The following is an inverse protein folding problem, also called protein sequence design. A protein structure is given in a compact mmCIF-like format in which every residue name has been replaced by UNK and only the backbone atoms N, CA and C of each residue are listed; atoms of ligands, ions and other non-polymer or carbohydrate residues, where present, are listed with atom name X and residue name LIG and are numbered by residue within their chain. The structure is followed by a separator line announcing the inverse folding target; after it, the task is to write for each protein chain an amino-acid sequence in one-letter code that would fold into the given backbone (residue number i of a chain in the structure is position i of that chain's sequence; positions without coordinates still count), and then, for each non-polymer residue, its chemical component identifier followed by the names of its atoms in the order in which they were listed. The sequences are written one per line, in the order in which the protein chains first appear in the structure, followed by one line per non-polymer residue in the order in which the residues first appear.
data_IF_664342956580
#
_entry.id   IF_664342956580
#
_cell.length_a   1.000
_cell.length_b   1.000
_cell.length_c   1.000
_cell.angle_alpha   90.00
_cell.angle_beta   90.00
_cell.angle_gamma   90.00
#
_symmetry.space_group_name_H-M   'P 1'
#
loop_
_entity.id
_entity.type
_entity.pdbx_description
1 polymer ?
#
# COMPACT_ATOMS: atom_id res chain seq x y z
N UNK A 1 -14.05 4.58 1.74
CA UNK A 1 -12.47 4.27 1.09
C UNK A 1 -12.15 3.40 0.34
N UNK A 2 -12.23 2.25 0.91
CA UNK A 2 -12.15 0.76 0.25
C UNK A 2 -12.77 1.07 -1.22
N UNK A 3 -13.69 1.20 -1.26
CA UNK A 3 -14.38 1.50 -3.28
C UNK A 3 -13.50 2.37 -4.01
N UNK A 4 -12.85 2.97 -3.06
CA UNK A 4 -12.32 4.26 -4.11
C UNK A 4 -10.75 3.38 -4.77
N UNK A 5 -10.70 2.77 -3.59
CA UNK A 5 -9.24 1.95 -3.68
C UNK A 5 -9.46 0.70 -4.53
N UNK A 6 -10.63 -0.19 -4.75
CA UNK A 6 -11.13 -0.98 -5.63
C UNK A 6 -11.15 -0.50 -6.92
N UNK A 7 -11.77 0.85 -7.34
CA UNK A 7 -11.72 1.43 -8.35
C UNK A 7 -10.40 1.56 -9.12
N UNK A 8 -9.83 2.39 -7.77
CA UNK A 8 -8.22 2.63 -8.73
C UNK A 8 -7.63 1.56 -8.94
N UNK A 9 -7.72 0.77 -8.09
CA UNK A 9 -7.02 -0.97 -8.86
C UNK A 9 -7.34 -1.44 -10.02
N UNK A 10 -8.72 -0.51 -10.46
CA UNK A 10 -9.23 -1.73 -12.02
C UNK A 10 -8.92 -0.62 -12.59
N UNK A 11 -8.84 1.20 -12.81
CA UNK A 11 -8.44 2.07 -13.57
C UNK A 11 -7.00 2.58 -13.77
N UNK A 12 -6.09 2.21 -13.22
CA UNK A 12 -4.60 2.71 -12.80
C UNK A 12 -3.71 1.82 -13.99
N UNK A 13 -3.09 2.19 -14.63
CA UNK A 13 -2.42 1.64 -16.14
C UNK A 13 -0.95 0.57 -15.59
N UNK A 14 -0.26 1.23 -13.97
CA UNK A 14 0.65 0.04 -14.16
C UNK A 14 0.58 -0.44 -12.75
N UNK A 15 0.61 -1.79 -12.66
CA UNK A 15 1.35 -2.44 -10.86
C UNK A 15 2.07 -1.68 -10.00
N UNK A 16 2.84 -0.73 -10.12
CA UNK A 16 3.56 -0.05 -9.36
C UNK A 16 2.32 1.35 -9.08
N UNK A 17 1.75 1.71 -9.48
CA UNK A 17 0.49 2.77 -9.28
C UNK A 17 -0.78 2.24 -8.55
N UNK A 18 -1.14 0.98 -9.08
CA UNK A 18 -2.28 0.33 -8.62
C UNK A 18 -1.58 0.19 -7.28
N UNK A 19 -0.24 -0.51 -7.18
CA UNK A 19 0.01 -0.80 -5.41
C UNK A 19 -0.22 0.03 -4.57
N UNK A 20 -0.01 1.89 -5.46
CA UNK A 20 0.00 2.69 -4.62
C UNK A 20 -0.51 3.14 -4.17
N UNK A 21 -1.89 3.37 -5.00
CA UNK A 21 -3.01 3.80 -4.98
C UNK A 21 -3.99 2.91 -3.82
N UNK A 22 -3.74 1.41 -3.77
CA UNK A 22 -4.21 0.33 -3.46
C UNK A 22 -3.81 0.82 -1.66
N UNK A 23 -2.54 0.76 -1.63
CA UNK A 23 -2.08 0.73 -0.19
C UNK A 23 -2.14 1.58 0.60
N UNK A 24 -2.29 3.04 0.07
CA UNK A 24 -2.34 4.54 0.62
C UNK A 24 -3.97 4.48 0.93
N UNK A 25 -5.00 3.82 0.28
CA UNK A 25 -6.38 4.31 0.29
C UNK A 25 -6.99 2.85 1.36
N UNK A 26 -6.31 2.03 1.14
CA UNK A 26 -6.56 0.33 2.16
C UNK A 26 -6.43 1.05 3.64
N UNK A 27 -5.01 1.30 3.85
CA UNK A 27 -4.37 1.75 5.59
C UNK A 27 -4.91 2.50 5.98
N UNK A 28 -5.64 3.66 5.59
CA UNK A 28 -6.38 4.79 5.69
C UNK A 28 -7.29 4.37 6.15
N UNK A 29 -8.19 3.84 5.33
CA UNK A 29 -9.62 3.23 5.48
C UNK A 29 -9.62 2.48 6.34
N UNK A 30 -9.03 1.36 7.44
CA UNK A 30 -8.85 0.56 8.22
C UNK A 30 -8.23 1.49 9.26
N UNK A 31 -7.59 1.67 9.47
CA UNK A 31 -7.23 3.26 10.15
C UNK A 31 -8.33 3.96 10.87
N UNK A 32 -8.65 4.58 9.76
CA UNK A 32 -10.14 5.26 10.00
C UNK A 32 -11.36 4.54 11.01
N UNK A 33 -11.48 3.22 10.71
CA UNK A 33 -12.75 2.38 10.94
C UNK A 33 -11.96 2.16 12.84
N UNK A 34 -10.72 1.80 12.66
CA UNK A 34 -10.26 1.32 13.77
C UNK A 34 -10.58 2.42 14.81
N UNK A 35 -9.98 3.68 14.59
CA UNK A 35 -10.48 4.71 15.24
C UNK A 35 -11.61 5.36 15.65
N UNK A 36 -12.73 4.96 14.90
CA UNK A 36 -14.02 5.00 15.26
C UNK A 36 -14.52 4.39 15.90
N UNK A 37 -14.48 3.20 15.80
CA UNK A 37 -14.53 1.94 17.04
C UNK A 37 -13.94 2.38 17.91
N UNK A 38 -12.77 2.65 18.26
CA UNK A 38 -11.83 3.42 19.59
C UNK A 38 -12.49 4.13 20.34
N UNK A 39 -13.02 5.16 19.18
CA UNK A 39 -13.67 6.45 19.80
C UNK A 39 -15.23 5.88 20.64
N UNK A 40 -16.32 4.57 19.80
CA UNK A 40 -17.30 4.68 20.39
C UNK A 40 -16.82 3.81 21.97
N UNK A 41 -16.14 3.19 21.93
CA UNK A 41 -16.15 1.99 22.72
C UNK A 41 -15.19 3.06 24.22
N UNK A 42 -14.67 3.84 23.61
CA UNK A 42 -14.08 4.67 24.74
C UNK A 42 -15.51 5.52 25.40
N UNK A 43 -16.25 6.12 24.80
CA UNK A 43 -17.33 7.36 24.89
C UNK A 43 -18.61 6.51 25.55
N UNK A 44 -18.69 5.13 25.22
CA UNK A 44 -19.63 4.49 25.48
C UNK A 44 -19.45 3.63 26.51
N UNK A 45 -18.35 2.67 26.90
CA UNK A 45 -17.96 2.07 27.39
C UNK A 45 -17.10 2.08 28.50
N UNK A 46 -16.09 3.78 28.74
CA UNK A 46 -15.67 3.72 29.32
C UNK A 46 -13.97 2.79 29.52
N UNK A 47 -13.73 1.79 28.60
CA UNK A 47 -13.20 0.70 28.31
C UNK A 47 -12.43 1.01 26.98
N UNK A 48 -11.03 1.04 27.17
CA UNK A 48 -9.80 0.93 26.61
C UNK A 48 -9.09 -0.39 26.19
N UNK A 49 -10.17 -1.29 24.87
CA UNK A 49 -9.32 -2.03 24.32
C UNK A 49 -7.59 -2.29 23.91
N UNK A 50 -6.97 -2.71 24.36
CA UNK A 50 -5.90 -3.05 24.51
C UNK A 50 -5.54 -3.54 22.98
N UNK A 51 -6.17 -4.81 22.81
CA UNK A 51 -6.07 -5.38 21.34
C UNK A 51 -6.73 -4.50 19.98
N UNK A 52 -7.25 -3.88 20.22
CA UNK A 52 -7.89 -2.52 19.37
C UNK A 52 -6.76 -1.77 19.22
N UNK A 53 -6.06 -1.26 19.64
CA UNK A 53 -4.70 -0.46 19.78
C UNK A 53 -3.71 -1.15 19.28
N UNK A 54 -3.18 -2.72 19.75
CA UNK A 54 -2.35 -3.80 18.91
C UNK A 54 -2.94 -3.72 17.65
N UNK A 55 -4.10 -3.96 17.25
CA UNK A 55 -4.30 -4.36 15.55
C UNK A 55 -4.08 -2.99 15.26
N UNK A 56 -4.62 -1.76 15.27
CA UNK A 56 -3.80 -0.79 14.77
C UNK A 56 -2.71 -0.30 14.35
N UNK A 57 -1.68 -0.62 15.36
CA UNK A 57 -0.18 -0.64 15.49
C UNK A 57 -0.10 -1.85 14.21
N UNK A 58 -0.65 -3.16 14.33
CA UNK A 58 0.17 -4.04 13.33
C UNK A 58 -0.68 -4.01 12.34
N UNK A 59 -1.51 -3.45 11.82
CA UNK A 59 -2.06 -3.18 10.21
C UNK A 59 -1.23 -2.31 9.75
N UNK A 60 -0.72 -1.11 10.49
CA UNK A 60 -0.05 0.18 10.13
C UNK A 60 1.20 -0.11 9.78
N UNK A 61 1.75 -1.49 10.62
CA UNK A 61 3.30 -1.56 10.42
C UNK A 61 3.03 -2.66 8.90
N UNK A 62 2.71 -3.67 8.89
CA UNK A 62 2.38 -5.01 7.88
C UNK A 62 1.87 -4.09 6.56
N UNK A 63 1.07 -3.02 6.89
CA UNK A 63 0.61 -2.89 4.66
C UNK A 63 1.56 -2.02 4.48
N UNK A 64 2.61 -1.21 4.83
CA UNK A 64 3.74 -0.53 4.04
C UNK A 64 4.47 -1.29 3.88
N UNK A 65 5.38 -2.40 4.67
CA UNK A 65 5.83 -3.47 4.72
C UNK A 65 5.68 -4.49 2.94
N UNK A 66 4.15 -5.28 3.37
CA UNK A 66 3.66 -5.46 2.33
C UNK A 66 4.05 -4.87 0.85
N UNK A 67 3.04 -3.62 1.18
CA UNK A 67 3.50 -2.93 -0.11
C UNK A 67 4.34 -2.93 -0.75
N UNK A 68 5.18 -2.38 -0.13
CA UNK A 68 7.34 -2.56 -0.24
C UNK A 68 7.55 -4.14 -1.03
N UNK A 69 7.36 -4.95 -0.37
CA UNK A 69 7.66 -6.48 -1.23
C UNK A 69 6.91 -6.51 -2.09
N UNK A 70 5.61 -6.60 -2.50
CA UNK A 70 5.04 -6.67 -3.59
C UNK A 70 5.87 -5.53 -4.62
N UNK A 71 5.85 -4.82 -4.66
CA UNK A 71 6.45 -4.25 -5.87
C UNK A 71 7.75 -4.27 -5.90
N UNK A 72 8.81 -4.68 -5.24
CA UNK A 72 10.48 -5.18 -4.96
C UNK A 72 10.07 -6.39 -5.77
N UNK A 73 9.35 -6.97 -5.80
CA UNK A 73 9.12 -8.73 -6.06
C UNK A 73 8.36 -8.15 -7.65
N UNK A 74 7.35 -7.83 -7.92
CA UNK A 74 7.39 -6.88 -8.96
C UNK A 74 8.03 -6.72 -10.46
N UNK A 75 8.99 -5.65 -9.54
CA UNK A 75 9.91 -5.09 -10.60
C UNK A 75 11.29 -6.13 -10.86
N UNK A 76 11.81 -7.33 -10.01
CA UNK A 76 12.55 -8.17 -10.19
C UNK A 76 12.14 -9.31 -11.39
N UNK A 77 10.69 -9.08 -11.26
CA UNK A 77 9.83 -9.73 -12.28
C UNK A 77 10.11 -9.89 -13.92
N UNK A 78 10.21 -8.23 -14.03
CA UNK A 78 10.56 -7.38 -15.36
C UNK A 78 9.36 -7.17 -15.43
N UNK A 79 8.26 -6.77 -14.53
CA UNK A 79 7.10 -6.62 -15.10
C UNK A 79 7.17 -4.78 -15.71
N UNK A 80 6.99 -4.43 -16.72
CA UNK A 80 6.90 -3.67 -17.28
C UNK A 80 6.62 -2.04 -16.99
N UNK A 81 7.37 -1.08 -16.36
CA UNK A 81 6.54 0.46 -15.76
C UNK A 81 5.72 0.88 -16.99
N UNK A 82 4.67 1.43 -16.63
CA UNK A 82 4.24 2.65 -17.72
C UNK A 82 4.42 3.33 -18.39
N UNK A 83 4.41 3.74 -19.83
CA UNK A 83 4.57 4.45 -20.63
C UNK A 83 4.86 5.74 -19.72
N UNK A 84 3.99 6.00 -19.04
CA UNK A 84 4.01 7.53 -18.27
C UNK A 84 5.37 8.11 -17.45
N UNK A 85 5.76 6.31 -16.89
CA UNK A 85 6.97 6.80 -15.84
C UNK A 85 7.94 7.37 -16.46
N UNK A 86 8.39 8.58 -16.17
CA UNK A 86 9.70 9.15 -17.22
C UNK A 86 11.34 8.78 -17.06
N UNK A 87 11.89 8.31 -16.05
CA UNK A 87 12.63 7.53 -15.75
C UNK A 87 13.00 6.09 -14.73
N UNK A 88 13.49 5.36 -14.79
CA UNK A 88 13.33 4.24 -14.62
C UNK A 88 15.51 3.81 -13.99
N UNK A 89 15.64 4.86 -13.26
CA UNK A 89 17.17 5.08 -12.68
C UNK A 89 17.47 3.35 -11.91
N UNK A 90 16.27 2.92 -11.47
CA UNK A 90 16.63 1.36 -10.66
C UNK A 90 17.19 0.27 -11.60
N UNK A 91 16.62 0.34 -12.98
CA UNK A 91 16.65 -0.05 -14.06
C UNK A 91 18.39 -0.22 -14.54
N UNK A 92 19.13 0.82 -14.36
CA UNK A 92 20.74 1.01 -14.59
C UNK A 92 21.52 0.13 -13.40
N UNK A 93 20.86 0.09 -12.35
CA UNK A 93 21.45 -0.86 -10.96
C UNK A 93 21.46 -1.65 -11.44
N UNK A 94 20.15 -2.31 -11.40
CA UNK A 94 19.68 -3.82 -11.22
C UNK A 94 19.86 -4.40 -12.51
N UNK A 95 20.18 -4.25 -14.29
CA UNK A 95 20.20 -4.45 -15.47
C UNK A 95 21.05 -3.86 -15.77
N UNK A 96 22.54 -3.71 -15.72
CA UNK A 96 23.19 -3.16 -16.46
C UNK A 96 23.83 -3.37 -17.34
N UNK A 97 23.29 -4.79 -17.82
CA UNK A 97 23.82 -5.72 -19.19
C UNK A 97 22.90 -5.19 -20.31
N UNK A 98 21.65 -4.41 -20.39
CA UNK A 98 21.07 -3.70 -20.92
C UNK A 98 21.49 -2.64 -21.69
N UNK A 99 22.18 -2.22 -21.55
CA UNK A 99 23.39 -0.85 -22.13
C UNK A 99 23.84 -0.81 -22.88
N UNK A 100 24.13 -2.15 -23.47
CA UNK A 100 25.36 -2.35 -24.40
C UNK A 100 24.50 -3.24 -25.70
N UNK A 101 23.46 -3.02 -26.21
CA UNK A 101 22.31 -3.45 -27.31
C UNK A 101 21.79 -2.33 -27.72
#
# INVERSE_FOLDING_TARGET
MSVISAFGIITLPDIYTRSHAATKSSTLAVLLSLSGAFVYFWVHDAFISVRLILGIIFVFLTAPVSGHLITRAAYRSGVKLSNSSAEDELKEVLFPEEKSK
#
